data_IF_290093957240
#
_entry.id   IF_290093957240
#
_cell.length_a   1.000
_cell.length_b   1.000
_cell.length_c   1.000
_cell.angle_alpha   90.00
_cell.angle_beta   90.00
_cell.angle_gamma   90.00
#
_symmetry.space_group_name_H-M   'P 1'
#
loop_
_entity.id
_entity.type
_entity.pdbx_description
1 polymer ?
#
# COMPACT_ATOMS: atom_id res chain seq x y z
N UNK A 1 35.80 36.00 -0.74
CA UNK A 1 36.39 35.19 -2.03
C UNK A 1 36.14 33.90 -2.11
N UNK A 2 35.53 32.83 -0.83
CA UNK A 2 35.20 32.00 -1.37
C UNK A 2 34.02 30.77 -2.18
N UNK A 3 32.95 31.98 -2.41
CA UNK A 3 31.47 31.57 -2.33
C UNK A 3 31.50 31.57 -4.44
N UNK A 4 32.17 32.40 -4.91
CA UNK A 4 32.13 32.89 -6.43
C UNK A 4 32.92 31.40 -7.08
N UNK A 5 33.77 30.56 -6.29
CA UNK A 5 34.57 29.76 -7.15
C UNK A 5 33.74 28.64 -7.06
N UNK A 6 32.84 28.53 -6.16
CA UNK A 6 31.80 27.30 -6.16
C UNK A 6 30.69 27.64 -7.22
N UNK A 7 30.18 28.90 -7.63
CA UNK A 7 29.13 28.96 -8.17
C UNK A 7 29.64 28.64 -9.42
N UNK A 8 30.68 28.91 -9.85
CA UNK A 8 31.74 28.90 -11.18
C UNK A 8 32.19 27.21 -11.54
N UNK A 9 32.32 26.21 -10.44
CA UNK A 9 31.84 24.91 -10.13
C UNK A 9 31.23 23.64 -10.73
N UNK A 10 29.85 24.74 -10.30
CA UNK A 10 28.46 23.96 -10.50
C UNK A 10 27.82 24.25 -11.94
N UNK A 11 28.30 25.77 -12.46
CA UNK A 11 27.89 25.60 -13.83
C UNK A 11 29.27 24.93 -14.62
N UNK A 12 30.13 24.39 -14.20
CA UNK A 12 31.03 23.93 -15.41
C UNK A 12 30.34 22.28 -15.54
N UNK A 13 30.25 21.75 -14.34
CA UNK A 13 29.71 20.06 -14.24
C UNK A 13 28.33 20.00 -15.09
N UNK A 14 27.73 20.74 -14.93
CA UNK A 14 26.02 21.41 -15.91
C UNK A 14 26.35 21.16 -17.33
N UNK A 15 27.55 21.45 -17.76
CA UNK A 15 27.85 21.80 -19.15
C UNK A 15 28.41 20.91 -20.25
N UNK A 16 28.59 19.83 -19.25
CA UNK A 16 29.75 18.82 -20.04
C UNK A 16 29.30 17.25 -20.73
N UNK A 17 27.78 17.33 -20.37
CA UNK A 17 27.32 15.99 -21.21
C UNK A 17 26.88 16.18 -22.42
N UNK A 18 26.38 17.01 -22.91
CA UNK A 18 26.69 17.12 -24.46
C UNK A 18 27.38 17.40 -25.92
N UNK A 19 28.15 16.35 -25.91
CA UNK A 19 29.09 16.40 -27.00
C UNK A 19 29.52 14.78 -26.78
N UNK A 20 28.41 13.68 -27.31
CA UNK A 20 29.16 12.59 -27.90
C UNK A 20 28.37 12.27 -29.76
N UNK A 21 29.21 13.15 -30.65
CA UNK A 21 29.01 13.35 -32.11
C UNK A 21 28.46 12.44 -32.58
N UNK A 22 27.53 12.95 -33.54
CA UNK A 22 27.32 12.63 -34.75
C UNK A 22 27.89 11.99 -35.54
N UNK A 23 27.77 10.79 -36.17
CA UNK A 23 28.47 10.35 -37.37
C UNK A 23 27.05 9.61 -38.02
N UNK A 24 26.76 10.68 -39.33
CA UNK A 24 25.80 10.01 -40.27
C UNK A 24 26.47 9.01 -41.45
N UNK A 25 25.90 7.95 -41.22
CA UNK A 25 26.45 6.52 -42.71
C UNK A 25 25.50 5.96 -42.74
N UNK A 26 24.24 6.62 -43.05
CA UNK A 26 23.29 5.67 -43.94
C UNK A 26 22.40 4.38 -43.34
N UNK A 27 21.72 4.90 -42.93
CA UNK A 27 20.45 3.69 -43.21
C UNK A 27 19.70 2.97 -41.71
N UNK A 28 18.12 3.44 -42.01
CA UNK A 28 17.56 2.21 -41.03
C UNK A 28 17.38 3.39 -39.67
N UNK A 29 16.17 3.87 -39.74
CA UNK A 29 15.40 4.58 -38.50
C UNK A 29 15.20 3.15 -37.37
N UNK A 30 16.10 2.99 -36.25
CA UNK A 30 15.98 2.28 -35.18
C UNK A 30 16.11 3.32 -34.19
N UNK A 31 14.69 4.16 -33.77
CA UNK A 31 14.32 4.43 -32.70
C UNK A 31 14.12 2.96 -31.76
N UNK A 32 14.67 3.23 -31.07
CA UNK A 32 14.67 2.34 -29.57
C UNK A 32 13.08 2.14 -28.77
N UNK A 33 12.83 0.84 -29.45
CA UNK A 33 11.54 0.56 -29.31
C UNK A 33 11.73 -0.04 -27.75
N UNK A 34 11.72 0.99 -26.84
CA UNK A 34 11.51 0.38 -25.37
C UNK A 34 9.67 0.08 -25.54
N UNK A 35 9.93 -1.43 -25.73
CA UNK A 35 8.66 -1.76 -25.29
C UNK A 35 8.15 -1.93 -23.91
N UNK A 36 7.63 -1.29 -23.45
CA UNK A 36 7.38 -0.89 -22.30
C UNK A 36 6.02 -2.38 -22.08
N UNK A 37 6.70 -3.17 -22.06
CA UNK A 37 5.65 -4.22 -21.76
C UNK A 37 4.08 -3.96 -20.88
N UNK A 38 3.11 -4.10 -21.91
CA UNK A 38 2.33 -3.69 -21.01
C UNK A 38 1.65 -4.01 -19.88
N UNK A 39 1.69 -3.18 -18.51
CA UNK A 39 1.15 -3.46 -17.56
C UNK A 39 -0.23 -4.72 -17.08
N UNK A 40 0.22 -5.99 -16.65
CA UNK A 40 -0.96 -6.54 -16.79
C UNK A 40 -2.49 -6.32 -16.28
N UNK A 41 -3.40 -6.30 -17.03
CA UNK A 41 -4.86 -5.47 -16.43
C UNK A 41 -5.23 -6.06 -15.99
N UNK A 42 -5.86 -5.12 -14.52
CA UNK A 42 -5.92 -5.92 -13.02
C UNK A 42 -7.86 -5.38 -13.14
N UNK A 43 -8.39 -6.81 -13.54
CA UNK A 43 -9.55 -7.06 -13.71
C UNK A 43 -10.19 -6.95 -12.00
N UNK A 44 -9.47 -7.06 -11.27
CA UNK A 44 -10.27 -7.38 -10.07
C UNK A 44 -10.00 -5.78 -9.43
N UNK A 45 -9.19 -4.78 -9.15
CA UNK A 45 -9.03 -3.90 -9.39
C UNK A 45 -10.03 -3.26 -8.36
N UNK A 46 -11.18 -2.86 -8.97
CA UNK A 46 -12.62 -2.42 -8.78
C UNK A 46 -13.23 -2.81 -7.40
N UNK A 47 -12.82 -4.56 -7.48
CA UNK A 47 -13.58 -5.38 -6.52
C UNK A 47 -12.78 -5.58 -4.84
N UNK A 48 -11.23 -5.43 -5.05
CA UNK A 48 -10.53 -4.99 -4.08
C UNK A 48 -10.41 -3.52 -3.53
N UNK A 49 -10.99 -2.54 -4.23
CA UNK A 49 -11.09 -1.13 -3.78
C UNK A 49 -12.45 -1.35 -3.45
N UNK A 50 -13.62 -1.75 -3.26
CA UNK A 50 -14.55 -2.01 -2.97
C UNK A 50 -14.76 -2.08 -1.23
N UNK A 51 -14.24 -3.38 -1.68
CA UNK A 51 -13.88 -4.11 -0.24
C UNK A 51 -12.76 -3.15 0.35
N UNK A 52 -11.60 -2.78 0.05
CA UNK A 52 -11.18 -1.94 1.02
C UNK A 52 -11.74 -0.51 1.73
N UNK A 53 -12.49 -0.25 0.62
CA UNK A 53 -13.67 1.03 1.54
C UNK A 53 -14.43 0.73 2.25
N UNK A 54 -14.68 -0.74 2.36
CA UNK A 54 -15.88 -1.56 3.70
C UNK A 54 -15.33 -1.53 4.45
N UNK A 55 -13.55 -2.35 4.22
CA UNK A 55 -12.91 -2.32 5.62
C UNK A 55 -12.82 -1.09 6.71
N UNK A 56 -12.36 -0.15 5.74
CA UNK A 56 -11.97 1.27 6.22
C UNK A 56 -13.42 1.95 6.90
N UNK A 57 -14.61 1.62 6.41
CA UNK A 57 -15.78 2.23 7.19
C UNK A 57 -15.82 1.35 8.60
N UNK A 58 -15.96 -0.28 8.39
CA UNK A 58 -16.06 -1.10 9.59
C UNK A 58 -14.97 -0.29 10.83
N UNK A 59 -13.47 0.02 10.14
CA UNK A 59 -12.81 0.40 11.13
C UNK A 59 -13.14 1.48 12.09
N UNK A 60 -13.74 3.02 10.77
CA UNK A 60 -14.08 4.01 11.43
C UNK A 60 -15.44 3.70 12.86
N UNK A 61 -16.56 2.62 12.39
CA UNK A 61 -17.87 2.64 13.27
C UNK A 61 -16.60 1.72 14.53
N UNK A 62 -15.52 1.02 14.64
CA UNK A 62 -14.76 0.09 15.88
C UNK A 62 -14.57 1.49 16.56
N UNK A 63 -13.61 2.14 15.90
CA UNK A 63 -12.95 3.39 16.44
C UNK A 63 -14.04 3.90 17.35
N UNK A 64 -15.23 4.75 16.95
CA UNK A 64 -16.17 5.35 17.26
C UNK A 64 -16.39 4.60 18.52
N UNK A 65 -17.28 3.25 18.27
CA UNK A 65 -17.54 2.23 19.43
C UNK A 65 -16.36 2.09 20.63
N UNK A 66 -14.93 2.34 20.27
CA UNK A 66 -13.97 2.36 21.32
C UNK A 66 -14.09 3.48 22.13
N UNK A 67 -14.28 4.87 21.57
CA UNK A 67 -14.30 6.29 22.11
C UNK A 67 -15.47 6.34 23.06
N UNK A 68 -17.27 5.61 22.60
CA UNK A 68 -17.97 5.55 23.34
C UNK A 68 -17.83 4.48 24.53
N UNK A 69 -17.28 3.81 24.51
CA UNK A 69 -16.95 2.73 25.27
C UNK A 69 -17.84 1.16 25.34
N UNK A 70 -18.23 1.11 24.29
CA UNK A 70 -19.18 0.17 23.99
C UNK A 70 -19.07 -0.96 23.03
N UNK A 71 -17.93 -1.58 23.77
CA UNK A 71 -17.16 -2.83 22.79
C UNK A 71 -17.38 -4.10 22.22
N UNK A 72 -18.76 -4.34 23.05
CA UNK A 72 -19.60 -5.81 22.51
C UNK A 72 -19.66 -5.92 21.13
N UNK A 73 -20.30 -5.18 20.86
CA UNK A 73 -20.06 -4.89 18.92
C UNK A 73 -19.39 -5.22 17.86
N UNK A 74 -18.34 -5.01 18.73
CA UNK A 74 -16.81 -5.57 17.51
C UNK A 74 -16.59 -6.66 17.67
N UNK A 75 -16.84 -7.48 18.06
CA UNK A 75 -16.53 -8.89 17.84
C UNK A 75 -17.55 -8.89 16.28
N UNK A 76 -19.06 -8.53 16.07
CA UNK A 76 -19.52 -8.96 15.27
C UNK A 76 -18.40 -8.08 13.78
N UNK A 77 -17.85 -7.13 14.36
CA UNK A 77 -17.23 -6.26 13.17
C UNK A 77 -15.89 -7.30 12.54
N UNK A 78 -15.21 -7.21 13.71
CA UNK A 78 -13.88 -8.22 13.19
C UNK A 78 -13.99 -9.60 12.72
N UNK A 79 -15.09 -10.09 12.68
CA UNK A 79 -15.53 -11.32 12.00
C UNK A 79 -15.76 -10.85 10.33
N UNK A 80 -16.77 -9.55 10.51
CA UNK A 80 -16.96 -8.98 9.03
C UNK A 80 -15.71 -8.27 8.42
N UNK A 81 -14.13 -8.09 9.09
CA UNK A 81 -13.18 -7.35 8.19
C UNK A 81 -12.52 -8.70 8.30
N UNK A 82 -12.46 -9.43 8.94
CA UNK A 82 -11.68 -10.91 8.60
C UNK A 82 -12.82 -11.87 7.39
N UNK A 83 -13.07 -12.03 6.98
CA UNK A 83 -14.16 -12.86 6.38
C UNK A 83 -13.51 -11.39 4.71
N UNK A 84 -13.86 -10.55 5.00
CA UNK A 84 -13.41 -9.26 3.61
C UNK A 84 -12.01 -9.77 3.33
N UNK A 85 -11.07 -9.36 4.49
CA UNK A 85 -9.75 -9.73 4.24
C UNK A 85 -9.25 -11.33 3.17
N UNK A 86 -10.26 -12.23 3.63
CA UNK A 86 -10.03 -13.46 2.61
C UNK A 86 -10.28 -13.33 1.53
N UNK A 87 -11.49 -13.08 1.43
CA UNK A 87 -12.52 -12.90 0.31
C UNK A 87 -10.95 -12.26 -1.41
N UNK A 88 -10.63 -10.83 -0.54
CA UNK A 88 -9.71 -9.88 -0.97
C UNK A 88 -8.22 -11.07 -1.04
N UNK A 89 -7.96 -11.88 -0.35
CA UNK A 89 -6.73 -12.39 -0.68
C UNK A 89 -6.80 -13.83 -1.86
N UNK A 90 -8.06 -14.23 -1.93
CA UNK A 90 -8.43 -14.93 -3.34
C UNK A 90 -7.83 -14.34 -4.80
N UNK A 91 -7.76 -12.63 -4.39
CA UNK A 91 -8.17 -12.02 -5.86
C UNK A 91 -6.82 -10.87 -5.77
N UNK A 92 -5.49 -11.43 -5.56
CA UNK A 92 -4.73 -10.34 -5.22
C UNK A 92 -4.05 -10.01 -6.78
N UNK A 93 -3.81 -8.49 -6.50
CA UNK A 93 -3.13 -7.30 -7.50
C UNK A 93 -1.83 -8.73 -8.34
N UNK A 94 -1.74 -8.27 -9.61
CA UNK A 94 -1.18 -8.61 -10.56
C UNK A 94 0.46 -8.52 -9.90
N UNK A 95 0.70 -8.14 -9.48
CA UNK A 95 2.17 -7.71 -8.44
C UNK A 95 2.15 -9.11 -7.18
N UNK A 96 3.54 -9.01 -6.52
CA UNK A 96 3.65 -9.22 -5.44
C UNK A 96 2.65 -9.69 -4.48
N UNK A 97 2.42 -11.07 -5.37
CA UNK A 97 1.25 -11.65 -4.72
C UNK A 97 1.61 -12.34 -3.60
N UNK A 98 2.45 -13.31 -3.20
CA UNK A 98 2.86 -13.95 -2.33
C UNK A 98 2.81 -12.88 -0.72
N UNK A 99 3.76 -11.85 -1.34
CA UNK A 99 3.44 -9.87 -0.10
C UNK A 99 1.73 -9.96 0.49
N UNK A 100 1.51 -10.14 -0.28
CA UNK A 100 -0.26 -9.91 -0.44
C UNK A 100 -0.79 -10.86 0.24
N UNK A 101 -0.55 -12.00 0.25
CA UNK A 101 -1.33 -13.21 0.74
C UNK A 101 -0.52 -13.37 2.46
N UNK A 102 0.59 -12.68 2.87
CA UNK A 102 0.78 -12.56 4.20
C UNK A 102 0.90 -11.39 4.39
N UNK A 103 0.44 -10.70 3.97
CA UNK A 103 -0.26 -9.46 4.89
C UNK A 103 -1.75 -9.34 5.22
N UNK A 104 -2.35 -9.66 3.62
CA UNK A 104 -4.12 -10.40 4.02
C UNK A 104 -4.08 -11.21 5.44
N UNK A 105 -3.25 -12.25 5.62
CA UNK A 105 -3.20 -13.56 6.62
C UNK A 105 -2.84 -12.38 7.77
N UNK A 106 -1.76 -11.33 7.89
CA UNK A 106 -1.68 -10.90 9.02
C UNK A 106 -2.46 -9.88 9.63
N UNK A 107 -3.39 -8.89 8.65
CA UNK A 107 -4.78 -8.78 8.81
C UNK A 107 -5.25 -9.84 9.41
N UNK A 108 -5.69 -10.66 8.73
CA UNK A 108 -6.83 -11.73 9.64
C UNK A 108 -6.70 -11.87 10.82
N UNK A 109 -5.33 -12.32 11.25
CA UNK A 109 -5.14 -12.63 12.63
C UNK A 109 -4.72 -11.66 13.78
N UNK A 110 -4.16 -10.22 13.12
CA UNK A 110 -5.42 -9.26 14.11
C UNK A 110 -6.60 -8.92 14.48
N UNK A 111 -7.54 -9.08 13.16
CA UNK A 111 -8.90 -8.92 13.52
C UNK A 111 -9.71 -10.25 14.53
N UNK A 112 -8.69 -11.13 14.76
CA UNK A 112 -9.18 -12.35 15.61
C UNK A 112 -9.08 -12.07 16.31
N UNK A 113 -7.66 -11.39 16.87
CA UNK A 113 -6.99 -10.65 18.09
C UNK A 113 -8.05 -9.93 18.53
N UNK A 114 -8.45 -8.69 17.87
CA UNK A 114 -9.28 -8.10 18.20
C UNK A 114 -10.61 -8.44 18.68
N UNK A 115 -11.37 -9.53 17.98
CA UNK A 115 -12.63 -10.41 18.21
C UNK A 115 -12.57 -10.55 19.88
N UNK A 116 -11.35 -11.37 20.07
CA UNK A 116 -11.16 -12.04 21.47
C UNK A 116 -11.21 -10.72 23.09
N UNK A 117 -10.04 -9.53 22.01
CA UNK A 117 -10.16 -8.19 23.02
C UNK A 117 -11.32 -7.81 23.22
N UNK A 118 -12.19 -8.12 22.46
CA UNK A 118 -13.95 -7.21 22.50
C UNK A 118 -14.62 -7.99 23.42
N UNK A 119 -14.36 -9.64 23.15
CA UNK A 119 -15.46 -10.34 24.04
C UNK A 119 -15.02 -10.15 25.71
N UNK A 120 -13.86 -9.92 25.91
CA UNK A 120 -13.97 -9.17 27.63
C UNK A 120 -14.84 -8.34 27.79
N UNK A 121 -15.25 -7.52 26.85
CA UNK A 121 -15.79 -6.23 27.14
C UNK A 121 -15.09 -4.87 27.58
N UNK A 122 -13.65 -5.35 27.63
CA UNK A 122 -12.79 -4.09 27.97
C UNK A 122 -12.53 -3.10 27.16
N UNK A 123 -12.46 -2.03 27.03
CA UNK A 123 -11.93 -1.02 26.14
C UNK A 123 -10.31 -1.28 26.41
N UNK A 124 -10.20 -1.04 27.31
CA UNK A 124 -8.91 -1.29 27.95
C UNK A 124 -7.83 -2.26 26.76
N UNK A 125 -8.55 -3.51 27.04
CA UNK A 125 -8.11 -4.64 25.94
C UNK A 125 -8.33 -4.31 24.75
N UNK A 126 -9.53 -3.74 24.47
CA UNK A 126 -9.84 -3.89 22.79
C UNK A 126 -9.13 -3.10 22.29
N UNK A 127 -8.92 -1.77 22.98
CA UNK A 127 -8.16 -0.30 22.04
C UNK A 127 -6.84 -0.68 21.46
N UNK A 128 -5.89 -1.55 22.55
CA UNK A 128 -4.13 -1.69 22.13
C UNK A 128 -4.92 -3.21 20.50
N UNK A 129 -5.49 -4.19 20.77
CA UNK A 129 -5.93 -4.58 19.65
C UNK A 129 -5.96 -4.49 18.41
N UNK A 130 -7.35 -3.11 18.51
CA UNK A 130 -7.98 -2.27 17.23
C UNK A 130 -6.60 -1.39 17.02
N UNK A 131 -5.35 -0.68 17.90
CA UNK A 131 -4.16 -0.51 17.39
C UNK A 131 -3.13 -1.13 16.00
N UNK A 132 -3.03 -2.26 16.73
CA UNK A 132 -2.04 -3.37 16.36
C UNK A 132 -2.82 -4.27 14.91
N UNK A 133 -4.44 -4.14 14.77
CA UNK A 133 -4.95 -4.21 13.35
C UNK A 133 -4.38 -3.17 12.54
N UNK A 134 -4.86 -1.81 12.73
CA UNK A 134 -4.66 -0.77 11.91
C UNK A 134 -3.13 -0.71 11.60
N UNK A 135 -2.06 -0.80 12.43
CA UNK A 135 -0.99 -0.36 11.66
C UNK A 135 -0.64 -1.56 10.47
N UNK A 136 -1.19 -2.82 10.37
CA UNK A 136 -1.15 -3.48 9.22
C UNK A 136 -2.00 -3.19 7.89
N UNK A 137 -2.46 -2.19 8.00
CA UNK A 137 -2.88 -1.42 6.83
C UNK A 137 -1.80 -0.41 6.58
N UNK A 138 -0.50 0.25 7.35
CA UNK A 138 0.35 0.99 6.81
C UNK A 138 1.29 0.26 6.58
N UNK A 139 1.24 -1.21 7.15
CA UNK A 139 2.78 -2.08 6.59
C UNK A 139 2.33 -2.43 5.23
N UNK A 140 1.48 -2.98 4.84
CA UNK A 140 0.81 -3.69 3.36
C UNK A 140 0.82 -2.60 2.51
N UNK A 141 0.46 -1.01 2.35
CA UNK A 141 0.14 0.04 1.92
C UNK A 141 1.85 0.38 1.39
N UNK A 142 2.61 0.54 2.57
CA UNK A 142 3.81 1.11 2.37
C UNK A 142 4.93 -0.03 1.51
N UNK A 143 4.69 -1.47 1.93
CA UNK A 143 5.45 -2.30 1.42
C UNK A 143 4.81 -3.24 0.42
N UNK A 144 3.86 -3.18 -0.20
CA UNK A 144 3.71 -3.91 -1.59
C UNK A 144 3.58 -2.77 -2.57
N UNK A 145 4.59 -3.32 -3.32
CA UNK A 145 4.97 -2.14 -4.31
C UNK A 145 3.82 -2.05 -5.43
N UNK A 146 2.93 -1.18 -4.83
CA UNK A 146 2.05 -0.94 -5.91
C UNK A 146 2.66 0.91 -6.26
N UNK A 147 2.28 0.79 -7.45
CA UNK A 147 3.28 2.21 -8.08
C UNK A 147 1.52 3.13 -7.94
N UNK A 148 2.10 3.52 -6.83
CA UNK A 148 0.82 5.00 -6.54
C UNK A 148 1.94 6.10 -6.66
N UNK A 149 1.70 6.88 -7.97
CA UNK A 149 2.08 8.14 -8.01
C UNK A 149 0.54 8.69 -7.04
N UNK A 150 0.72 9.20 -5.55
CA UNK A 150 -0.24 9.96 -5.08
C UNK A 150 0.35 11.62 -4.67
#
# INVERSE_FOLDING_TARGET
MKASLYRLMIALCMCSLIAGLTVIACGGDEAADEQQAAEPADENFSTRQARMKEISQICGEIMKMIKEGSVESIVADAARLKEIMAEVATIPPPYDTEKYKFYAADFQAKADTLAMAAETGSVDETKPAFITLTETCGVCHYTCNYPIDL
#
